data_IF_136211044812
#
_entry.id   IF_136211044812
#
_cell.length_a   1.000
_cell.length_b   1.000
_cell.length_c   1.000
_cell.angle_alpha   90.00
_cell.angle_beta   90.00
_cell.angle_gamma   90.00
#
_symmetry.space_group_name_H-M   'P 1'
#
loop_
_entity.id
_entity.type
_entity.pdbx_description
1 polymer ?
#
# COMPACT_ATOMS: atom_id res chain seq x y z
N UNK A 1 -14.33 -4.15 -12.52
CA UNK A 1 -13.78 -5.72 -11.57
C UNK A 1 -11.90 -5.74 -11.83
N UNK A 2 -10.90 -6.32 -10.40
CA UNK A 2 -9.95 -6.42 -10.67
C UNK A 2 -9.55 -7.83 -11.16
N UNK A 3 -9.14 -7.58 -12.65
CA UNK A 3 -8.45 -9.07 -12.60
C UNK A 3 -7.05 -9.24 -12.53
N UNK A 4 -6.81 -10.06 -11.51
CA UNK A 4 -5.15 -10.31 -11.02
C UNK A 4 -4.94 -11.53 -12.04
N UNK A 5 -5.00 -12.59 -12.47
CA UNK A 5 -4.46 -13.27 -13.85
C UNK A 5 -4.03 -12.03 -14.90
N UNK A 6 -4.70 -11.26 -15.34
CA UNK A 6 -4.23 -10.05 -16.51
C UNK A 6 -3.51 -9.51 -15.96
N UNK A 7 -3.28 -8.95 -14.82
CA UNK A 7 -2.21 -8.30 -14.09
C UNK A 7 -1.00 -9.31 -14.23
N UNK A 8 -0.87 -10.38 -13.73
CA UNK A 8 0.34 -11.42 -13.43
C UNK A 8 0.53 -11.56 -15.12
N UNK A 9 0.19 -11.26 -15.71
CA UNK A 9 0.28 -12.08 -17.36
C UNK A 9 1.08 -10.90 -17.72
N UNK A 10 0.30 -9.50 -17.91
CA UNK A 10 1.25 -8.55 -18.10
C UNK A 10 2.59 -7.98 -17.66
N UNK A 11 3.07 -8.58 -16.97
CA UNK A 11 4.78 -8.75 -16.64
C UNK A 11 5.43 -9.25 -17.34
N UNK A 12 6.41 -8.85 -18.05
CA UNK A 12 7.20 -9.43 -19.22
C UNK A 12 8.17 -10.20 -18.57
N UNK A 13 8.68 -9.45 -17.50
CA UNK A 13 10.30 -10.03 -16.56
C UNK A 13 9.65 -10.88 -15.77
N UNK A 14 10.30 -12.54 -15.86
CA UNK A 14 10.10 -13.37 -15.59
C UNK A 14 10.41 -13.39 -13.70
N UNK A 15 11.07 -13.04 -13.23
CA UNK A 15 11.30 -12.91 -11.75
C UNK A 15 10.02 -11.96 -11.43
N UNK A 16 9.61 -10.75 -11.61
CA UNK A 16 8.99 -9.85 -11.52
C UNK A 16 7.24 -10.32 -11.90
N UNK A 17 7.22 -11.47 -12.38
CA UNK A 17 5.80 -12.32 -12.74
C UNK A 17 5.51 -13.22 -12.12
N UNK A 18 6.98 -13.92 -11.12
CA UNK A 18 6.88 -15.10 -10.50
C UNK A 18 6.57 -14.26 -9.11
N UNK A 19 6.93 -13.03 -8.48
CA UNK A 19 6.44 -12.34 -7.52
C UNK A 19 4.91 -11.66 -7.74
N UNK A 20 4.64 -11.45 -8.94
CA UNK A 20 2.79 -11.08 -9.28
C UNK A 20 1.80 -12.21 -8.55
N UNK A 21 2.51 -13.67 -9.52
CA UNK A 21 2.23 -14.71 -9.19
C UNK A 21 1.90 -14.97 -7.20
N UNK A 22 3.13 -14.63 -6.44
CA UNK A 22 2.97 -14.91 -5.28
C UNK A 22 2.19 -13.99 -4.45
N UNK A 23 2.31 -12.67 -5.01
CA UNK A 23 1.09 -11.38 -4.40
C UNK A 23 -0.63 -11.87 -4.58
N UNK A 24 -0.69 -12.53 -5.87
CA UNK A 24 -2.25 -12.95 -6.41
C UNK A 24 -2.37 -14.13 -5.47
N UNK A 25 -1.48 -14.86 -5.05
CA UNK A 25 -1.69 -16.11 -3.89
C UNK A 25 -2.05 -15.60 -2.93
N UNK A 26 -1.23 -14.74 -2.39
CA UNK A 26 -1.47 -13.46 -0.69
C UNK A 26 -2.21 -13.85 -0.93
N UNK A 27 -3.11 -12.24 -1.84
CA UNK A 27 -4.57 -11.93 -2.06
C UNK A 27 -5.14 -12.63 -1.93
N UNK A 28 -5.45 -13.60 -2.71
CA UNK A 28 -7.04 -15.11 -2.54
C UNK A 28 -6.65 -15.83 -1.24
N UNK A 29 -5.62 -15.92 -0.74
CA UNK A 29 -5.80 -16.39 0.57
C UNK A 29 -6.49 -15.50 1.47
N UNK A 30 -6.15 -14.31 2.01
CA UNK A 30 -7.09 -13.28 2.73
C UNK A 30 -7.92 -13.10 1.95
N UNK A 31 -8.66 -13.15 1.27
CA UNK A 31 -9.75 -12.80 0.54
C UNK A 31 -10.85 -13.55 0.77
N UNK A 32 -10.26 -14.84 0.48
CA UNK A 32 -11.04 -16.23 0.71
C UNK A 32 -10.77 -16.70 2.38
N UNK A 33 -10.43 -15.85 3.47
CA UNK A 33 -10.86 -16.33 4.69
C UNK A 33 -11.52 -15.24 5.20
N UNK A 34 -12.28 -16.46 6.20
CA UNK A 34 -13.79 -15.65 6.79
C UNK A 34 -12.88 -14.51 8.26
N UNK A 35 -11.99 -14.92 8.84
CA UNK A 35 -11.58 -13.87 9.77
C UNK A 35 -10.12 -13.08 9.37
N UNK A 36 -10.19 -13.15 8.38
CA UNK A 36 -9.12 -11.98 7.78
C UNK A 36 -9.52 -10.74 6.87
N UNK A 37 -10.27 -11.45 5.77
CA UNK A 37 -10.88 -10.77 4.57
C UNK A 37 -11.67 -9.32 5.19
N UNK A 38 -12.65 -9.68 6.95
CA UNK A 38 -13.16 -8.45 7.21
C UNK A 38 -12.34 -7.35 7.71
N UNK A 39 -11.16 -7.85 8.03
CA UNK A 39 -10.46 -6.70 9.01
C UNK A 39 -9.22 -6.24 8.24
N UNK A 40 -8.69 -6.46 7.00
CA UNK A 40 -7.60 -6.35 6.65
C UNK A 40 -7.79 -5.37 5.36
N UNK A 41 -8.03 -3.87 5.16
CA UNK A 41 -7.93 -3.04 4.31
C UNK A 41 -6.68 -3.13 3.39
N UNK A 42 -7.01 -3.39 2.18
CA UNK A 42 -5.19 -3.67 1.59
C UNK A 42 -5.56 -1.53 1.33
N UNK A 43 -4.54 -1.42 0.69
CA UNK A 43 -3.66 0.39 0.25
C UNK A 43 -2.64 -0.11 -0.58
N UNK A 44 -2.04 1.11 -0.46
CA UNK A 44 -0.49 1.17 -0.71
C UNK A 44 -0.37 0.82 -2.25
N UNK A 45 1.22 0.31 -2.51
CA UNK A 45 1.63 0.39 -4.01
C UNK A 45 0.64 -1.12 -5.00
N UNK A 46 0.53 -2.05 -4.22
CA UNK A 46 -0.37 -3.16 -5.02
C UNK A 46 -1.76 -2.95 -5.59
N UNK A 47 -2.14 -2.03 -4.69
CA UNK A 47 -3.58 -1.73 -4.94
C UNK A 47 -3.95 -0.47 -6.27
N UNK A 48 -2.65 0.56 -5.67
CA UNK A 48 -2.54 1.18 -7.30
C UNK A 48 -2.07 0.12 -8.36
N UNK A 49 -1.31 -0.61 -8.62
CA UNK A 49 -1.12 -1.92 -9.54
C UNK A 49 -2.13 -2.48 -10.33
N UNK A 50 -3.10 -2.57 -9.24
CA UNK A 50 -4.14 -3.66 -9.69
C UNK A 50 -5.39 -3.12 -9.77
N UNK A 51 -5.45 -2.23 -9.50
CA UNK A 51 -6.64 -1.66 -9.69
C UNK A 51 -6.94 0.20 -10.24
N UNK A 52 -5.62 0.93 -10.42
CA UNK A 52 -5.10 1.94 -11.08
C UNK A 52 -3.76 1.79 -12.55
N UNK A 53 -3.84 0.78 -12.54
CA UNK A 53 -2.93 0.68 -13.82
C UNK A 53 -1.42 0.80 -13.39
N UNK A 54 -1.52 1.20 -12.16
CA UNK A 54 0.84 1.91 -11.55
C UNK A 54 1.24 0.94 -12.35
N UNK A 55 1.85 1.11 -13.67
CA UNK A 55 3.18 0.68 -14.04
C UNK A 55 4.76 0.47 -13.11
N UNK A 56 4.60 1.09 -11.59
CA UNK A 56 5.24 0.64 -10.87
C UNK A 56 5.67 -0.33 -10.11
N UNK A 57 6.55 -0.89 -9.66
CA UNK A 57 6.94 -2.30 -9.48
C UNK A 57 7.50 -1.77 -7.83
N UNK A 58 6.46 -2.73 -7.03
CA UNK A 58 6.39 -3.10 -5.44
C UNK A 58 6.95 -4.34 -4.99
N UNK A 59 7.16 -4.04 -4.31
CA UNK A 59 7.38 -5.02 -3.56
C UNK A 59 6.55 -5.54 -1.84
N UNK A 60 6.00 -4.72 -1.42
CA UNK A 60 5.17 -5.15 -0.05
C UNK A 60 3.80 -4.74 -0.83
N UNK A 61 3.15 -5.37 -0.10
CA UNK A 61 1.62 -5.21 -0.23
C UNK A 61 1.23 -4.62 1.45
N UNK A 62 0.03 -3.48 1.17
CA UNK A 62 0.22 -3.05 2.31
C UNK A 62 -1.57 -2.88 2.91
N UNK A 63 -1.48 -3.33 3.92
CA UNK A 63 -2.71 -3.12 4.58
C UNK A 63 -3.07 -2.57 5.97
N UNK A 64 -4.08 -1.82 6.74
CA UNK A 64 -4.80 -1.67 7.59
C UNK A 64 -5.89 -2.00 8.26
N UNK A 65 -6.01 -1.76 9.34
CA UNK A 65 -6.98 -2.29 10.04
C UNK A 65 -7.28 -0.86 11.45
N UNK A 66 -8.73 -0.54 11.36
CA UNK A 66 -9.44 0.11 12.65
C UNK A 66 -9.07 -0.20 14.06
N UNK A 67 -8.77 -1.93 14.02
CA UNK A 67 -8.38 -2.76 15.19
C UNK A 67 -7.40 -1.66 15.78
N UNK A 68 -7.59 -2.07 17.89
CA UNK A 68 -6.48 -1.41 18.21
C UNK A 68 -5.20 -2.14 18.45
N UNK A 69 -4.13 -1.85 18.35
CA UNK A 69 -3.04 -3.15 18.64
C UNK A 69 -3.20 -3.58 19.81
N UNK A 70 -3.29 -3.46 20.68
CA UNK A 70 -3.80 -3.72 22.37
C UNK A 70 -4.89 -4.87 22.21
N UNK A 71 -5.89 -4.74 21.30
CA UNK A 71 -6.97 -5.90 21.51
C UNK A 71 -7.12 -7.10 20.41
N UNK A 72 -5.18 -7.28 19.70
CA UNK A 72 -5.24 -8.15 19.15
C UNK A 72 -4.66 -9.38 19.46
N UNK A 73 -4.83 -10.16 19.82
CA UNK A 73 -4.15 -11.72 20.09
C UNK A 73 -3.18 -11.90 19.05
N UNK A 74 -2.17 -11.48 18.74
CA UNK A 74 -1.05 -11.59 18.09
C UNK A 74 -0.68 -13.12 17.22
N UNK A 75 -0.18 -14.02 18.43
CA UNK A 75 -0.54 -15.54 18.27
C UNK A 75 -1.53 -16.13 17.20
N UNK A 76 -2.71 -15.70 17.63
CA UNK A 76 -4.07 -16.19 16.78
C UNK A 76 -3.97 -15.60 15.49
N UNK A 77 -3.95 -14.18 15.43
CA UNK A 77 -3.70 -13.54 14.00
C UNK A 77 -2.60 -14.63 13.18
N UNK A 78 -1.57 -14.39 13.80
CA UNK A 78 -0.46 -15.59 13.26
C UNK A 78 -0.75 -16.75 12.61
N UNK A 79 -1.33 -17.52 13.47
CA UNK A 79 -2.15 -18.85 13.03
C UNK A 79 -3.08 -18.53 12.06
N UNK A 80 -4.10 -17.57 11.84
CA UNK A 80 -5.14 -17.31 10.46
C UNK A 80 -4.47 -16.99 9.38
N UNK A 81 -3.01 -16.11 9.47
CA UNK A 81 -2.75 -16.33 8.65
C UNK A 81 -2.14 -17.53 7.74
N UNK A 82 -0.83 -18.57 8.71
CA UNK A 82 -0.78 -19.68 8.39
C UNK A 82 -1.57 -20.57 7.72
N UNK A 83 -3.40 -20.54 8.60
CA UNK A 83 -4.09 -21.18 8.11
C UNK A 83 -4.90 -20.95 6.44
N UNK A 84 -5.06 -19.35 6.14
CA UNK A 84 -4.98 -19.24 4.98
C UNK A 84 -4.20 -19.52 4.10
N UNK A 85 -2.88 -19.33 4.34
CA UNK A 85 -2.17 -19.66 3.07
C UNK A 85 -1.60 -20.88 2.77
N UNK A 86 -2.02 -22.08 4.06
CA UNK A 86 -2.04 -23.29 3.68
C UNK A 86 -2.72 -24.07 2.27
N UNK A 87 -4.36 -23.74 2.27
CA UNK A 87 -4.80 -24.05 0.85
C UNK A 87 -4.32 -23.77 -0.29
N UNK A 88 -3.73 -22.46 -1.01
CA UNK A 88 -3.22 -21.82 -1.58
C UNK A 88 -1.97 -22.21 -1.91
N UNK A 89 -1.16 -22.53 -0.78
CA UNK A 89 -0.23 -23.05 -1.00
C UNK A 89 -0.06 -24.70 -1.49
N UNK A 90 -0.86 -25.05 -0.66
CA UNK A 90 -0.77 -26.91 -1.55
C UNK A 90 -1.23 -27.21 -2.89
N UNK A 91 -2.20 -26.03 -3.24
CA UNK A 91 -2.23 -26.68 -4.88
C UNK A 91 -2.94 -25.09 -5.35
N UNK A 92 -1.95 -24.72 -6.40
CA UNK A 92 -2.56 -23.62 -7.16
C UNK A 92 -1.70 -23.48 -8.48
N UNK A 93 -2.27 -22.93 -9.52
CA UNK A 93 -2.08 -22.63 -11.26
C UNK A 93 -0.33 -22.42 -11.24
N UNK A 94 0.07 -21.95 -10.48
CA UNK A 94 1.26 -21.13 -10.67
C UNK A 94 2.21 -22.25 -9.68
N UNK A 95 1.64 -23.40 -9.81
CA UNK A 95 2.91 -24.31 -9.06
C UNK A 95 4.01 -24.12 -7.83
N UNK A 96 3.63 -22.81 -6.92
CA UNK A 96 4.11 -21.85 -6.22
C UNK A 96 4.10 -22.81 -5.03
N UNK A 97 5.07 -22.77 -3.80
CA UNK A 97 4.22 -22.91 -2.43
C UNK A 97 4.97 -22.17 -1.53
N UNK A 98 3.90 -21.74 -0.41
CA UNK A 98 3.92 -20.41 0.00
C UNK A 98 4.43 -20.58 1.76
N UNK A 99 5.07 -19.75 2.39
CA UNK A 99 4.82 -20.45 3.88
C UNK A 99 5.19 -19.13 4.34
N UNK A 100 4.92 -18.54 6.05
CA UNK A 100 5.19 -17.32 6.48
C UNK A 100 6.62 -18.03 7.44
N UNK A 101 7.66 -16.66 6.76
CA UNK A 101 8.60 -17.26 7.13
C UNK A 101 8.91 -16.21 8.92
N UNK A 102 8.35 -15.26 8.57
CA UNK A 102 9.03 -14.14 10.09
C UNK A 102 7.70 -13.48 9.97
N UNK A 103 7.20 -12.93 11.53
CA UNK A 103 6.90 -11.51 11.27
C UNK A 103 7.57 -10.51 12.56
N UNK A 104 7.21 -9.52 12.85
CA UNK A 104 8.08 -8.43 13.65
C UNK A 104 6.74 -7.44 13.77
N UNK A 105 6.85 -6.62 14.88
CA UNK A 105 5.85 -5.65 15.55
C UNK A 105 6.98 -4.40 15.22
N UNK A 106 6.76 -3.41 14.38
CA UNK A 106 7.50 -2.01 14.26
C UNK A 106 6.62 -0.38 14.74
N UNK A 107 7.41 -0.13 15.25
CA UNK A 107 8.83 -0.14 15.81
C UNK A 107 8.63 -1.19 17.09
N UNK A 108 9.63 -1.86 17.66
CA UNK A 108 9.86 -2.95 17.92
C UNK A 108 9.97 -2.19 19.74
N UNK A 109 9.10 -3.34 21.12
CA UNK A 109 8.92 -2.93 21.79
C UNK A 109 8.50 -1.54 23.21
N UNK A 110 7.62 -0.87 21.74
CA UNK A 110 7.80 0.52 21.75
C UNK A 110 5.44 0.22 21.74
N UNK A 111 4.62 -0.60 22.59
CA UNK A 111 3.52 -0.70 22.98
C UNK A 111 2.76 0.34 22.57
N UNK A 112 3.30 1.39 23.13
CA UNK A 112 2.54 3.35 23.12
C UNK A 112 2.52 3.88 22.07
N UNK A 113 3.07 3.36 21.00
CA UNK A 113 3.09 3.78 19.25
C UNK A 113 1.65 3.95 18.80
N UNK A 114 1.17 4.79 18.36
CA UNK A 114 -0.05 5.08 17.84
C UNK A 114 -0.42 4.74 16.47
N UNK A 115 0.61 3.87 15.67
CA UNK A 115 0.22 3.12 14.54
C UNK A 115 1.33 2.08 14.52
N UNK A 116 1.44 0.97 15.53
CA UNK A 116 2.46 -0.02 14.81
C UNK A 116 1.55 -0.57 13.62
N UNK A 117 3.02 -1.73 13.03
CA UNK A 117 3.07 -1.79 11.78
C UNK A 117 3.42 -3.39 12.34
N UNK A 118 2.82 -4.45 11.75
CA UNK A 118 3.13 -6.09 11.69
C UNK A 118 3.30 -6.13 10.65
N UNK A 119 5.01 -6.05 10.49
CA UNK A 119 5.42 -6.71 9.27
C UNK A 119 5.49 -8.44 8.86
N UNK A 120 5.17 -8.93 8.11
CA UNK A 120 4.91 -10.16 7.81
C UNK A 120 5.73 -11.00 6.61
N UNK A 121 7.09 -11.48 6.49
CA UNK A 121 7.51 -12.40 5.40
C UNK A 121 7.16 -13.28 4.86
N UNK A 122 6.52 -13.43 3.80
CA UNK A 122 5.64 -14.38 2.97
C UNK A 122 6.95 -15.56 2.05
N UNK A 123 7.53 -15.81 2.44
CA UNK A 123 8.41 -17.17 1.78
C UNK A 123 7.64 -17.59 0.40
N UNK A 124 8.02 -17.75 -1.14
CA UNK A 124 7.44 -18.44 -1.89
C UNK A 124 8.75 -19.24 -2.74
N UNK A 125 8.60 -20.16 -3.34
CA UNK A 125 9.05 -21.50 -4.03
C UNK A 125 8.16 -21.98 -4.87
N UNK A 126 9.08 -22.12 -6.19
CA UNK A 126 8.38 -23.20 -7.65
C UNK A 126 8.69 -24.58 -7.25
N UNK A 127 7.22 -25.41 -7.25
CA UNK A 127 7.45 -26.64 -7.01
C UNK A 127 8.56 -27.36 -7.76
N UNK A 128 8.74 -26.76 -9.08
CA UNK A 128 9.52 -27.61 -10.00
C UNK A 128 11.17 -27.42 -9.23
N UNK A 129 11.37 -26.65 -8.29
CA UNK A 129 13.03 -26.48 -7.65
C UNK A 129 12.90 -27.00 -6.46
N UNK A 130 12.98 -28.40 -6.02
CA UNK A 130 13.31 -29.25 -5.03
C UNK A 130 14.16 -28.51 -4.09
N UNK A 131 15.11 -28.01 -4.02
CA UNK A 131 16.14 -27.27 -3.68
C UNK A 131 15.50 -26.10 -3.06
N UNK A 132 14.69 -25.05 -3.57
CA UNK A 132 14.19 -23.87 -2.74
C UNK A 132 13.56 -24.28 -2.26
N UNK A 133 12.37 -25.71 -2.16
CA UNK A 133 10.91 -26.01 -1.52
C UNK A 133 11.69 -26.37 0.01
N UNK A 134 12.80 -27.36 -0.17
CA UNK A 134 13.89 -27.62 1.11
C UNK A 134 14.05 -26.79 1.84
N UNK A 135 14.56 -25.48 1.18
CA UNK A 135 15.17 -24.12 2.20
C UNK A 135 13.74 -23.70 2.15
N UNK A 136 12.81 -23.44 1.76
CA UNK A 136 11.17 -22.79 2.00
C UNK A 136 11.03 -23.41 3.43
N UNK A 137 11.03 -24.34 3.65
CA UNK A 137 10.58 -25.48 4.86
C UNK A 137 11.40 -25.46 5.84
N UNK A 138 12.90 -25.47 5.66
CA UNK A 138 13.71 -25.49 6.62
C UNK A 138 14.49 -24.14 7.07
N UNK A 139 15.02 -23.33 6.18
CA UNK A 139 15.18 -21.69 7.00
C UNK A 139 15.40 -20.89 5.85
N UNK A 140 14.18 -21.03 5.00
CA UNK A 140 13.31 -19.56 4.39
C UNK A 140 13.74 -19.80 2.94
N UNK A 141 12.79 -18.86 2.40
CA UNK A 141 13.25 -19.18 0.55
C UNK A 141 13.70 -17.20 0.53
N UNK A 142 14.58 -17.01 -0.24
CA UNK A 142 15.13 -15.76 -0.58
C UNK A 142 14.45 -14.79 -1.25
N UNK A 143 13.03 -15.58 -2.09
CA UNK A 143 12.07 -15.03 -2.25
C UNK A 143 11.03 -14.66 -1.76
N UNK A 144 10.63 -13.35 -1.03
CA UNK A 144 9.62 -13.51 -0.34
C UNK A 144 8.63 -12.36 -0.92
N UNK A 145 7.57 -12.18 -0.60
CA UNK A 145 6.16 -11.12 -0.64
C UNK A 145 6.43 -10.51 0.77
N UNK A 146 7.05 -9.23 1.24
CA UNK A 146 6.26 -8.44 2.59
C UNK A 146 4.78 -8.37 2.07
N UNK A 147 4.59 -7.82 3.58
CA UNK A 147 3.06 -7.53 3.97
C UNK A 147 3.45 -6.89 4.97
N UNK A 148 2.81 -5.42 4.80
CA UNK A 148 2.47 -4.64 6.03
C UNK A 148 1.22 -4.32 6.58
N UNK A 149 0.69 -4.71 8.10
CA UNK A 149 -0.52 -4.17 8.59
C UNK A 149 -0.36 -3.43 9.46
N UNK A 150 -0.71 -2.16 9.21
CA UNK A 150 -0.65 -1.02 10.43
C UNK A 150 -2.08 -1.16 10.55
N UNK A 151 -2.02 -1.21 12.00
CA UNK A 151 -3.57 -1.16 12.96
C UNK A 151 -3.21 0.68 13.70
N UNK A 152 -4.62 0.66 14.66
CA UNK A 152 -5.16 2.02 14.96
C UNK A 152 -5.41 2.92 13.66
N UNK A 153 -5.24 2.05 12.00
CA UNK A 153 -5.50 2.97 10.94
C UNK A 153 -6.76 3.43 10.83
N UNK A 154 -7.83 4.25 10.73
CA UNK A 154 -9.46 4.21 10.61
C UNK A 154 -9.26 4.35 9.15
N UNK A 155 -10.34 3.75 8.40
CA UNK A 155 -10.50 4.03 6.85
C UNK A 155 -12.01 4.03 7.51
N UNK A 156 -12.60 5.34 6.65
CA UNK A 156 -14.22 5.87 7.00
C UNK A 156 -14.92 4.75 6.20
N UNK A 157 -14.52 4.63 4.94
CA UNK A 157 -15.22 3.67 3.86
C UNK A 157 -14.74 3.00 3.12
N UNK A 158 -14.86 1.69 3.05
CA UNK A 158 -14.12 0.80 2.16
C UNK A 158 -14.95 -0.03 1.06
N UNK A 159 -14.35 0.04 -0.35
CA UNK A 159 -15.00 -0.20 -0.89
C UNK A 159 -14.87 -2.51 -1.07
N UNK A 160 -15.58 -2.95 -1.27
CA UNK A 160 -15.29 -4.31 -1.51
C UNK A 160 -15.05 -4.77 -2.93
N UNK A 161 -14.19 -5.47 -3.03
CA UNK A 161 -13.89 -6.16 -4.21
C UNK A 161 -13.46 -7.73 -4.37
N UNK A 162 -14.15 -8.65 -5.30
CA UNK A 162 -14.07 -9.71 -5.58
C UNK A 162 -12.79 -9.95 -6.12
N UNK A 163 -12.07 -11.02 -5.20
CA UNK A 163 -10.51 -11.37 -5.41
C UNK A 163 -10.48 -12.75 -5.46
N UNK A 164 -10.35 -13.27 -6.74
CA UNK A 164 -9.89 -15.00 -7.41
C UNK A 164 -11.07 -15.97 -6.02
N UNK A 165 -12.46 -15.13 -6.09
CA UNK A 165 -13.58 -16.51 -5.80
C UNK A 165 -13.41 -15.76 -4.00
N UNK A 166 -13.08 -15.11 -3.49
CA UNK A 166 -13.39 -14.12 -2.26
C UNK A 166 -13.70 -12.67 -2.21
N UNK A 167 -13.60 -11.99 -1.09
CA UNK A 167 -13.81 -10.06 -1.41
C UNK A 167 -13.29 -9.68 -0.29
N UNK A 168 -12.12 -8.58 -0.94
CA UNK A 168 -11.32 -8.14 -0.05
C UNK A 168 -11.88 -6.48 0.16
N UNK A 169 -11.80 -5.95 1.29
CA UNK A 169 -11.78 -4.63 1.36
C UNK A 169 -10.56 -3.75 1.21
N UNK A 170 -11.17 -2.87 0.36
CA UNK A 170 -9.61 -1.48 0.10
C UNK A 170 -10.08 -0.54 0.02
N UNK A 171 -8.94 0.81 0.08
CA UNK A 171 -9.37 2.21 0.38
C UNK A 171 -10.02 2.21 -0.84
N UNK A 172 -10.92 3.53 -0.55
CA UNK A 172 -11.15 4.18 -1.86
C UNK A 172 -10.84 5.14 -2.11
N UNK A 173 -10.78 5.42 -3.55
CA UNK A 173 -9.64 6.37 -4.27
C UNK A 173 -9.44 7.51 -3.02
N UNK A 174 -10.16 8.29 -2.51
CA UNK A 174 -10.75 9.12 -1.90
C UNK A 174 -9.75 9.47 -0.62
N UNK A 175 -9.37 7.94 0.30
CA UNK A 175 -8.50 7.71 0.95
C UNK A 175 -6.98 7.51 0.45
N UNK A 176 -7.16 6.94 -0.82
CA UNK A 176 -5.74 6.82 -1.07
C UNK A 176 -4.97 7.74 -1.37
N UNK A 177 -5.92 9.03 -1.92
CA UNK A 177 -5.36 10.31 -2.46
C UNK A 177 -4.48 11.21 -1.19
N UNK A 178 -5.40 11.23 0.00
CA UNK A 178 -5.19 12.21 0.88
C UNK A 178 -4.13 10.90 1.72
N UNK A 179 -4.37 10.02 1.95
CA UNK A 179 -3.12 9.37 2.42
C UNK A 179 -1.51 9.80 2.37
N UNK A 180 -1.47 9.64 0.49
CA UNK A 180 -0.61 9.80 -0.19
C UNK A 180 -0.19 11.69 -0.13
N UNK A 181 -1.05 12.28 0.09
CA UNK A 181 -0.65 13.96 0.68
C UNK A 181 -0.21 14.05 1.58
N UNK A 182 -0.74 13.58 2.67
CA UNK A 182 -0.42 13.39 4.12
C UNK A 182 1.24 12.53 4.33
N UNK A 183 1.35 11.45 3.42
CA UNK A 183 2.90 11.20 3.56
C UNK A 183 3.52 12.16 3.43
N UNK A 184 3.29 12.56 1.98
CA UNK A 184 4.27 13.88 1.16
C UNK A 184 4.76 15.01 2.28
N UNK A 185 3.45 15.55 2.87
CA UNK A 185 3.61 16.95 3.65
C UNK A 185 4.32 16.29 5.04
N UNK A 186 4.62 14.81 5.25
CA UNK A 186 4.97 13.82 6.46
C UNK A 186 6.73 14.42 6.45
N UNK A 187 6.89 14.12 5.24
CA UNK A 187 8.77 13.95 4.63
C UNK A 187 9.86 14.91 6.03
N UNK A 188 9.59 16.38 6.10
CA UNK A 188 10.45 16.92 6.96
C UNK A 188 10.31 16.26 8.60
N UNK A 189 8.99 15.59 9.00
CA UNK A 189 8.88 15.20 10.31
C UNK A 189 9.45 14.27 10.94
N UNK A 190 9.05 13.06 9.55
CA UNK A 190 10.10 11.49 9.79
C UNK A 190 11.30 12.05 9.24
N UNK A 191 11.91 12.38 8.41
CA UNK A 191 13.28 12.68 7.87
C UNK A 191 13.11 11.14 7.01
N UNK A 192 11.96 10.98 6.36
CA UNK A 192 11.62 9.50 5.29
C UNK A 192 10.99 10.62 3.87
N UNK A 193 12.35 10.50 3.02
CA UNK A 193 11.78 10.26 1.43
C UNK A 193 10.85 9.77 0.84
N UNK A 194 9.92 10.22 0.17
CA UNK A 194 8.53 9.89 -0.24
C UNK A 194 8.24 10.23 -1.88
N UNK A 195 9.75 10.28 -2.87
CA UNK A 195 9.39 10.16 -3.99
C UNK A 195 8.58 9.83 -5.17
N UNK A 196 8.34 8.45 -4.85
CA UNK A 196 6.80 7.35 -5.18
C UNK A 196 5.59 7.89 -5.01
N UNK A 197 5.48 8.82 -4.07
CA UNK A 197 3.98 9.02 -3.57
C UNK A 197 3.70 10.12 -4.32
N UNK A 198 4.81 11.18 -5.36
CA UNK A 198 4.46 12.37 -5.94
C UNK A 198 4.17 11.17 -8.01
N UNK A 199 4.81 10.04 -7.93
CA UNK A 199 4.35 9.34 -9.20
C UNK A 199 3.40 8.86 -8.69
N UNK A 200 2.86 8.45 -7.91
CA UNK A 200 1.42 7.66 -7.67
C UNK A 200 0.34 8.85 -7.66
N UNK A 201 0.51 9.84 -7.00
CA UNK A 201 -0.65 10.88 -6.73
C UNK A 201 -0.63 11.33 -8.03
N UNK A 202 0.23 11.85 -9.16
CA UNK A 202 0.17 11.87 -10.55
C UNK A 202 -0.72 11.20 -11.49
N UNK A 203 -0.33 9.73 -10.95
CA UNK A 203 -1.02 8.66 -12.16
C UNK A 203 -2.66 8.56 -11.82
N UNK A 204 -2.95 8.32 -10.15
CA UNK A 204 -4.53 8.91 -9.62
C UNK A 204 -5.06 9.81 -10.07
N UNK A 205 -4.68 11.19 -9.97
CA UNK A 205 -5.17 12.44 -10.98
C UNK A 205 -5.29 12.33 -12.07
N UNK A 206 -3.99 11.82 -13.31
CA UNK A 206 -4.32 11.76 -14.36
C UNK A 206 -5.30 10.52 -15.03
N UNK A 207 -5.20 9.45 -14.03
CA UNK A 207 -6.25 7.98 -14.24
C UNK A 207 -7.63 8.53 -13.84
N UNK A 208 -7.82 9.08 -13.00
CA UNK A 208 -8.99 9.28 -11.84
C UNK A 208 -10.37 9.79 -13.20
N UNK A 209 -11.13 9.57 -13.47
CA UNK A 209 -12.80 9.93 -13.84
C UNK A 209 -12.55 11.26 -13.63
N UNK A 210 -13.79 12.24 -14.38
CA UNK A 210 -13.81 13.46 -13.34
C UNK A 210 -13.99 13.62 -11.74
N UNK A 211 -13.23 14.26 -11.43
CA UNK A 211 -13.03 14.32 -9.79
C UNK A 211 -13.95 16.19 -9.46
N UNK A 212 -15.27 15.20 -8.68
CA UNK A 212 -15.91 16.37 -8.49
C UNK A 212 -15.51 17.28 -7.29
N UNK A 213 -16.49 18.24 -7.09
CA UNK A 213 -16.29 19.41 -5.67
C UNK A 213 -16.51 18.93 -4.91
N UNK A 214 -17.60 17.21 -5.00
CA UNK A 214 -17.93 16.88 -3.55
C UNK A 214 -16.69 15.74 -3.34
N UNK A 215 -15.98 15.05 -4.14
CA UNK A 215 -14.83 14.33 -4.15
C UNK A 215 -13.35 15.31 -3.51
N UNK A 216 -13.26 16.12 -4.16
CA UNK A 216 -11.94 17.67 -3.60
C UNK A 216 -12.61 17.73 -1.71
N UNK A 217 -14.09 17.79 -1.63
CA UNK A 217 -14.47 17.83 -0.02
C UNK A 217 -14.29 17.02 0.32
N UNK A 218 -14.63 15.88 0.25
CA UNK A 218 -14.21 14.48 0.64
C UNK A 218 -12.97 14.39 1.23
N UNK A 219 -11.52 14.10 -0.10
CA UNK A 219 -10.36 14.45 0.19
C UNK A 219 -9.92 15.00 1.18
N UNK A 220 -10.35 16.24 1.03
CA UNK A 220 -9.76 17.52 1.77
C UNK A 220 -10.32 17.02 3.55
N UNK A 221 -11.55 16.89 3.76
CA UNK A 221 -11.82 16.19 5.21
C UNK A 221 -11.05 15.17 5.83
N UNK A 222 -10.94 13.77 4.74
CA UNK A 222 -9.71 12.66 5.45
C UNK A 222 -8.43 13.01 5.42
N UNK A 223 -7.87 14.00 4.54
CA UNK A 223 -6.08 15.04 4.51
C UNK A 223 -6.41 15.10 6.17
N UNK A 224 -7.63 16.22 6.38
CA UNK A 224 -7.58 17.30 7.72
C UNK A 224 -7.40 16.18 8.76
N UNK A 225 -8.19 15.07 8.84
CA UNK A 225 -8.53 13.97 9.69
C UNK A 225 -7.12 13.48 10.12
N UNK A 226 -6.72 12.52 9.27
CA UNK A 226 -5.38 11.63 9.13
C UNK A 226 -4.02 12.40 9.68
N UNK A 227 -4.18 13.91 8.92
CA UNK A 227 -3.26 15.19 9.25
C UNK A 227 -3.12 15.14 10.97
N UNK A 228 -4.24 15.61 11.42
CA UNK A 228 -4.17 15.63 13.00
C UNK A 228 -3.96 13.97 13.85
N UNK A 229 -4.71 13.56 13.20
CA UNK A 229 -4.26 11.79 13.94
C UNK A 229 -2.74 11.64 14.39
N UNK A 230 -1.75 12.02 12.90
CA UNK A 230 -0.75 12.01 12.68
C UNK A 230 0.32 13.42 13.26
N UNK A 231 -0.51 14.42 13.84
CA UNK A 231 0.41 15.43 13.93
C UNK A 231 1.49 16.57 12.90
N UNK A 232 0.66 16.16 11.44
CA UNK A 232 1.40 16.79 10.86
C UNK A 232 0.77 17.95 10.24
N UNK A 233 1.18 19.07 10.09
CA UNK A 233 0.76 20.45 9.94
C UNK A 233 0.35 20.25 8.11
N UNK A 234 -1.15 20.91 8.00
CA UNK A 234 -1.49 20.79 7.20
C UNK A 234 -2.35 22.20 6.78
N UNK A 235 -2.30 22.78 5.46
CA UNK A 235 -2.98 24.20 5.51
C UNK A 235 -2.80 24.39 3.60
N UNK A 236 -3.80 24.92 3.22
CA UNK A 236 -3.65 25.42 1.80
C UNK A 236 -2.32 25.67 1.00
N UNK A 237 -1.14 26.07 1.56
CA UNK A 237 0.38 26.56 1.00
C UNK A 237 1.22 25.31 1.14
N UNK A 238 1.05 23.91 2.27
CA UNK A 238 1.39 23.50 2.92
C UNK A 238 2.46 22.64 1.52
N UNK A 239 2.26 22.51 -0.06
CA UNK A 239 2.73 22.28 -0.83
C UNK A 239 3.99 23.08 -1.48
N UNK A 240 3.80 24.14 -1.14
CA UNK A 240 4.61 25.51 -1.68
C UNK A 240 5.83 25.49 -0.75
N UNK A 241 6.10 24.59 0.33
CA UNK A 241 7.41 24.46 0.77
C UNK A 241 8.17 23.77 0.27
N UNK A 242 9.32 24.71 0.03
CA UNK A 242 10.82 23.87 -0.75
C UNK A 242 11.42 22.56 0.31
N UNK A 243 11.11 22.65 1.26
CA UNK A 243 11.91 21.67 1.77
C UNK A 243 10.87 19.89 1.51
N UNK A 244 9.56 20.29 1.60
CA UNK A 244 8.77 19.24 0.64
C UNK A 244 9.02 18.74 -0.57
N UNK A 245 9.51 19.74 -1.31
CA UNK A 245 9.53 19.77 -2.44
C UNK A 245 11.08 19.00 -3.05
N UNK A 246 11.62 19.16 -1.93
CA UNK A 246 13.14 19.08 -2.50
C UNK A 246 13.31 17.80 -1.99
N UNK A 247 12.89 17.19 -0.94
CA UNK A 247 12.78 15.67 -0.47
C UNK A 247 12.13 14.66 -1.55
N UNK A 248 10.85 15.38 -1.61
CA UNK A 248 10.30 14.89 -3.03
C UNK A 248 11.02 14.51 -4.25
N UNK A 249 11.36 15.25 -4.81
CA UNK A 249 12.74 15.01 -5.82
C UNK A 249 13.88 14.14 -5.44
N UNK A 250 14.50 14.11 -4.05
CA UNK A 250 15.22 13.36 -4.47
C UNK A 250 15.23 12.16 -4.37
N UNK A 251 16.00 11.23 -5.03
CA UNK A 251 15.61 9.85 -5.68
C UNK A 251 14.31 9.57 -6.68
N UNK A 252 13.31 10.58 -6.85
CA UNK A 252 12.94 10.69 -7.92
C UNK A 252 13.03 10.53 -9.51
N UNK A 253 14.36 10.66 -9.71
CA UNK A 253 14.90 10.33 -11.08
C UNK A 253 16.00 9.56 -11.41
N UNK A 254 16.27 8.97 -9.90
CA UNK A 254 17.28 7.87 -9.23
C UNK A 254 17.43 6.96 -9.18
N UNK A 255 16.01 6.22 -8.97
CA UNK A 255 15.32 5.08 -8.40
C UNK A 255 13.80 5.23 -9.52
N UNK A 256 13.11 5.82 -9.27
CA UNK A 256 11.97 5.58 -10.45
C UNK A 256 12.02 5.14 -11.91
N UNK A 257 12.63 5.19 -12.49
CA UNK A 257 13.02 4.36 -13.68
C UNK A 257 13.35 3.16 -13.48
N UNK A 258 13.59 2.86 -12.78
CA UNK A 258 14.21 1.30 -12.44
C UNK A 258 12.67 0.32 -11.92
N UNK A 259 12.10 1.27 -11.61
CA UNK A 259 10.65 0.80 -11.13
C UNK A 259 9.15 1.27 -11.77
N UNK A 260 9.65 1.87 -12.39
CA UNK A 260 8.43 2.10 -13.64
C UNK A 260 8.54 1.86 -14.79
N UNK A 261 7.45 0.97 -15.28
CA UNK A 261 7.82 0.67 -16.95
C UNK A 261 7.10 1.47 -17.53
N UNK A 262 7.61 1.68 -18.45
CA UNK A 262 7.43 2.82 -19.67
C UNK A 262 8.09 4.24 -19.13
N UNK A 263 7.00 5.57 -19.70
CA UNK A 263 7.84 6.96 -19.03
C UNK A 263 7.57 7.44 -18.21
N UNK A 264 8.36 8.07 -17.16
CA UNK A 264 8.03 8.28 -16.28
C UNK A 264 8.15 10.28 -16.45
N UNK A 265 7.04 10.58 -16.12
CA UNK A 265 6.95 12.02 -15.97
C UNK A 265 7.74 12.77 -15.32
N UNK A 266 8.07 13.80 -15.81
CA UNK A 266 9.63 14.80 -15.90
C UNK A 266 8.59 14.94 -13.82
N UNK A 267 9.47 15.33 -13.08
CA UNK A 267 9.60 15.35 -11.70
C UNK A 267 8.37 17.23 -11.61
N UNK A 268 9.26 18.00 -11.93
CA UNK A 268 8.30 19.29 -11.90
C UNK A 268 7.01 19.25 -12.23
N UNK A 269 6.63 18.94 -13.75
CA UNK A 269 5.47 18.57 -13.99
C UNK A 269 4.64 17.84 -13.20
N UNK A 270 5.08 16.40 -12.63
CA UNK A 270 4.37 15.74 -11.29
C UNK A 270 3.34 16.65 -10.48
N UNK A 271 4.81 16.96 -9.57
CA UNK A 271 4.63 18.08 -8.25
C UNK A 271 3.50 19.12 -8.60
N UNK A 272 4.29 19.69 -10.13
CA UNK A 272 3.28 21.06 -10.69
C UNK A 272 1.62 20.87 -10.67
N UNK A 273 1.21 19.21 -10.99
CA UNK A 273 0.14 18.93 -10.88
C UNK A 273 -0.56 18.74 -9.72
N UNK A 274 0.10 17.43 -9.07
CA UNK A 274 -0.41 17.32 -7.51
C UNK A 274 -0.88 18.46 -6.70
N UNK A 275 0.84 19.50 -6.71
CA UNK A 275 0.77 21.00 -5.83
C UNK A 275 -0.51 21.80 -6.76
N UNK A 276 -0.99 21.79 -7.58
CA UNK A 276 -2.28 22.74 -8.29
C UNK A 276 -3.77 21.60 -7.62
N UNK A 277 -3.65 20.28 -7.71
CA UNK A 277 -4.53 19.67 -7.37
C UNK A 277 -4.71 20.18 -5.98
N UNK A 278 -4.05 20.36 -4.79
CA UNK A 278 -4.27 20.35 -3.65
C UNK A 278 -4.68 21.80 -3.28
N UNK A 279 -4.16 22.58 -4.19
CA UNK A 279 -4.33 23.99 -3.81
C UNK A 279 -5.58 24.22 -4.31
N UNK A 280 -6.59 23.52 -5.25
CA UNK A 280 -7.72 23.27 -5.49
C UNK A 280 -8.74 22.91 -4.28
N UNK A 281 -8.23 21.89 -3.14
CA UNK A 281 -8.97 21.58 -2.25
C UNK A 281 -9.82 22.63 -1.60
N UNK A 282 -11.19 22.61 -1.00
CA UNK A 282 -12.32 23.87 -0.40
C UNK A 282 -11.89 23.87 0.38
N UNK A 283 -10.06 24.56 0.70
CA UNK A 283 -9.94 25.24 1.65
C UNK A 283 -10.74 26.32 2.22
N UNK A 284 -11.11 26.04 3.68
CA UNK A 284 -12.11 27.09 4.65
C UNK A 284 -10.57 28.24 4.56
N UNK A 285 -11.35 29.17 4.57
CA UNK A 285 -10.69 30.92 4.53
C UNK A 285 -9.20 31.08 5.72
N UNK A 286 -8.13 31.58 5.01
CA UNK A 286 -7.03 31.50 5.78
C UNK A 286 -7.31 32.05 7.28
N UNK A 287 -7.58 30.97 8.27
CA UNK A 287 -7.12 31.31 9.74
C UNK A 287 -8.23 29.79 10.60
N UNK A 288 -7.78 28.82 9.85
CA UNK A 288 -8.88 28.48 10.61
C UNK A 288 -9.02 26.96 11.06
N UNK A 289 -7.27 26.50 10.54
CA UNK A 289 -6.51 25.03 11.18
C UNK A 289 -5.10 25.29 10.81
N UNK A 290 -4.49 26.26 12.14
CA UNK A 290 -3.31 25.76 12.60
C UNK A 290 -3.32 24.73 14.23
N UNK A 291 -2.44 23.31 13.59
CA UNK A 291 -3.00 22.15 14.60
C UNK A 291 -1.44 22.24 15.22
#
# INVERSE_FOLDING_TARGET
>A
MIDLPAWVAAEPQPERRAFRQAVQLVLRAIAQSPTLAPVMIMKGGVLLAIRYQSSRFTTDIDFSTSRRFQDVHLPTLIASIEEALAPVSADNEHGLALRLQSHEVNPPRRPEVNFPTLQMRIGYASRLKPRLIERLRATGSPHVVQVDYSFNEWASDTEQQDIDGGSLSMYPFHDLVAEKIRSVLQQPIRGRERYQDIYDLFLLLETAPEITDGDRAEILAKLIESSRERQVPVHHAAMRDEIVKELSRRQYDAVLPGLVSGKLPDFDIAYATVQTFFESLPWSSPGSIEI
#
